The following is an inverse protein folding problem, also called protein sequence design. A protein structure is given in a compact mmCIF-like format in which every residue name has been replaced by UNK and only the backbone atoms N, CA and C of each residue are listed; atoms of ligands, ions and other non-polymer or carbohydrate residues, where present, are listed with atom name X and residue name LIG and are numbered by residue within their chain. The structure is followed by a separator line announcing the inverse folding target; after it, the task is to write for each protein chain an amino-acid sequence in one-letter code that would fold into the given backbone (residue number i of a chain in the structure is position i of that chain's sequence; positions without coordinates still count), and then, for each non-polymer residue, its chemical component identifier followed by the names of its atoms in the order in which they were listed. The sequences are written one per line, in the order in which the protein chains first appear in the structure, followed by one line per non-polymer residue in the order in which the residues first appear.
data_IF_820882305881
#
_entry.id   IF_820882305881
#
_cell.length_a   1.000
_cell.length_b   1.000
_cell.length_c   1.000
_cell.angle_alpha   90.00
_cell.angle_beta   90.00
_cell.angle_gamma   90.00
#
_symmetry.space_group_name_H-M   'P 1'
#
loop_
_entity.id
_entity.type
_entity.pdbx_description
1 polymer ?
#
# COMPACT_ATOMS: atom_id res chain seq x y z
N UNK A 1 -29.69 44.52 -29.83
CA UNK A 1 -28.49 44.15 -29.63
C UNK A 1 -28.04 43.45 -28.10
N UNK A 2 -27.79 42.28 -29.05
CA UNK A 2 -27.19 41.68 -28.12
C UNK A 2 -26.46 41.64 -27.56
N UNK A 3 -26.33 41.88 -25.74
CA UNK A 3 -25.15 42.24 -25.00
C UNK A 3 -24.20 41.01 -25.15
N UNK A 4 -22.91 41.62 -25.82
CA UNK A 4 -21.54 40.71 -25.58
C UNK A 4 -21.23 40.29 -24.21
N UNK A 5 -21.42 39.00 -23.76
CA UNK A 5 -20.81 38.46 -22.84
C UNK A 5 -19.09 38.81 -22.60
N UNK A 6 -19.01 39.89 -21.82
CA UNK A 6 -17.61 39.75 -21.27
C UNK A 6 -16.59 38.07 -21.20
N UNK A 7 -16.09 38.14 -21.57
CA UNK A 7 -15.31 36.68 -21.20
C UNK A 7 -14.50 36.76 -19.96
N UNK A 8 -15.76 35.72 -19.03
CA UNK A 8 -15.27 36.14 -17.54
C UNK A 8 -13.50 35.64 -17.46
N UNK A 9 -12.81 35.93 -16.75
CA UNK A 9 -11.31 35.94 -16.08
C UNK A 9 -11.12 34.53 -15.29
N UNK A 10 -10.30 33.46 -16.34
CA UNK A 10 -10.38 32.68 -15.58
C UNK A 10 -9.07 32.55 -15.37
N UNK A 11 -8.57 32.06 -13.85
CA UNK A 11 -6.91 32.44 -13.30
C UNK A 11 -5.67 31.38 -14.14
N UNK A 12 -6.54 30.37 -14.79
CA UNK A 12 -6.08 28.90 -15.13
C UNK A 12 -6.58 28.40 -16.57
N UNK A 13 -6.59 28.47 -17.46
CA UNK A 13 -6.98 28.19 -18.53
C UNK A 13 -7.42 26.46 -18.94
N UNK A 14 -8.40 25.94 -19.22
CA UNK A 14 -8.19 24.20 -19.53
C UNK A 14 -7.02 24.56 -20.88
N UNK A 15 -5.95 22.81 -20.90
CA UNK A 15 -5.26 22.69 -21.47
C UNK A 15 -5.86 21.42 -22.13
N UNK A 16 -4.91 20.53 -22.35
CA UNK A 16 -4.80 19.18 -23.34
C UNK A 16 -5.96 17.96 -21.93
N UNK A 17 -6.97 17.30 -22.31
CA UNK A 17 -7.28 16.35 -21.50
C UNK A 17 -7.81 17.39 -20.35
N UNK A 18 -8.75 18.25 -20.59
CA UNK A 18 -8.90 19.00 -19.11
C UNK A 18 -10.58 19.26 -19.89
N UNK A 19 -11.18 19.59 -18.78
CA UNK A 19 -12.28 20.32 -19.06
C UNK A 19 -12.56 21.37 -17.59
N UNK A 20 -13.85 21.64 -18.03
CA UNK A 20 -13.61 23.50 -17.34
C UNK A 20 -15.90 23.33 -17.19
N UNK A 21 -15.82 23.00 -15.59
CA UNK A 21 -17.24 23.64 -15.28
C UNK A 21 -18.19 24.68 -15.29
N UNK A 22 -19.26 24.94 -15.31
CA UNK A 22 -20.17 25.89 -15.47
C UNK A 22 -19.51 27.05 -14.09
N UNK A 23 -19.05 26.73 -13.21
CA UNK A 23 -18.66 27.64 -12.07
C UNK A 23 -17.20 27.97 -12.61
N UNK A 24 -16.54 27.42 -13.57
CA UNK A 24 -14.91 27.82 -13.62
C UNK A 24 -14.09 26.48 -13.42
N UNK A 25 -14.83 25.65 -12.37
CA UNK A 25 -14.19 24.38 -12.39
C UNK A 25 -13.51 23.64 -12.88
N UNK A 26 -12.22 23.41 -12.34
CA UNK A 26 -11.27 22.40 -13.61
C UNK A 26 -11.22 20.80 -13.11
N UNK A 27 -11.86 20.19 -14.04
CA UNK A 27 -11.47 18.76 -13.62
C UNK A 27 -10.73 17.86 -15.30
N UNK A 28 -9.71 16.90 -14.57
CA UNK A 28 -9.41 15.91 -15.83
C UNK A 28 -10.43 14.97 -16.35
N UNK A 29 -10.13 14.86 -17.49
CA UNK A 29 -10.69 13.75 -18.42
C UNK A 29 -9.87 12.57 -18.23
N UNK A 30 -8.38 11.88 -18.13
CA UNK A 30 -8.12 11.36 -18.22
C UNK A 30 -7.05 11.27 -16.41
N UNK A 31 -6.83 9.15 -16.35
CA UNK A 31 -6.04 9.58 -15.42
C UNK A 31 -4.45 10.27 -15.93
N UNK A 32 -3.34 10.57 -15.13
CA UNK A 32 -2.36 11.07 -15.33
C UNK A 32 -1.72 12.29 -14.44
N UNK A 33 -0.64 12.69 -14.90
CA UNK A 33 0.01 13.43 -14.06
C UNK A 33 -0.77 15.17 -14.87
N UNK A 34 -0.88 15.70 -13.91
CA UNK A 34 -0.99 17.09 -14.10
C UNK A 34 -0.10 17.95 -14.32
N UNK A 35 0.58 18.96 -15.13
CA UNK A 35 1.11 19.82 -15.52
C UNK A 35 0.20 21.50 -15.88
N UNK A 36 1.34 22.26 -15.43
CA UNK A 36 1.18 23.51 -15.17
C UNK A 36 1.78 24.22 -16.61
N UNK A 37 1.57 25.09 -17.35
CA UNK A 37 2.18 25.34 -18.54
C UNK A 37 1.77 26.91 -18.75
N UNK A 38 2.99 27.80 -19.17
CA UNK A 38 2.88 29.11 -19.87
C UNK A 38 1.63 29.30 -21.10
N UNK A 39 0.78 30.13 -20.70
CA UNK A 39 -0.10 30.79 -21.53
C UNK A 39 -0.51 31.98 -22.58
N UNK A 40 0.69 32.15 -23.20
CA UNK A 40 1.11 33.56 -23.31
C UNK A 40 2.09 34.36 -21.88
N UNK A 41 2.14 36.08 -21.72
CA UNK A 41 2.84 36.76 -20.94
C UNK A 41 2.12 36.20 -19.51
N UNK A 42 1.59 36.47 -19.16
CA UNK A 42 0.76 36.51 -17.88
C UNK A 42 -0.08 35.10 -17.08
N UNK A 43 -0.66 34.81 -17.78
CA UNK A 43 -1.68 33.39 -18.48
C UNK A 43 -0.86 31.93 -18.42
N UNK A 44 -1.96 30.94 -17.42
CA UNK A 44 -1.22 29.47 -16.95
C UNK A 44 -2.10 28.76 -17.90
N UNK A 45 -1.68 27.81 -18.56
CA UNK A 45 -2.90 26.69 -18.76
C UNK A 45 -2.61 25.41 -17.63
N UNK A 46 -3.42 24.16 -17.53
CA UNK A 46 -3.32 22.92 -17.08
C UNK A 46 -3.67 22.22 -18.19
N UNK A 47 -2.42 20.78 -17.79
CA UNK A 47 -3.01 19.69 -19.02
C UNK A 47 -2.42 18.68 -18.35
N UNK A 48 -3.38 17.49 -18.69
CA UNK A 48 -2.98 16.18 -18.07
C UNK A 48 -2.16 15.65 -18.70
N UNK A 49 -1.44 14.68 -18.61
CA UNK A 49 -0.51 13.64 -19.05
C UNK A 49 -0.56 12.16 -18.72
N UNK A 50 -0.94 11.58 -19.57
CA UNK A 50 -0.98 10.44 -18.86
C UNK A 50 0.11 9.58 -18.44
N UNK A 51 0.34 9.03 -17.27
CA UNK A 51 0.96 8.22 -16.14
C UNK A 51 1.65 6.88 -16.34
N UNK A 52 2.67 7.05 -16.94
CA UNK A 52 3.37 5.36 -17.51
C UNK A 52 3.34 5.27 -16.12
N UNK A 53 3.16 4.04 -15.62
CA UNK A 53 3.85 3.45 -14.44
C UNK A 53 5.28 3.07 -14.19
N UNK A 54 5.82 3.98 -13.97
CA UNK A 54 7.42 3.66 -13.83
C UNK A 54 7.35 1.91 -12.99
N UNK A 55 8.62 1.34 -13.58
CA UNK A 55 8.53 -0.41 -12.57
C UNK A 55 9.53 0.25 -11.49
N UNK A 56 8.71 -0.47 -10.41
CA UNK A 56 8.78 0.16 -8.51
C UNK A 56 10.36 -0.81 -8.49
N UNK A 57 11.33 0.26 -7.98
CA UNK A 57 12.90 -0.23 -7.97
C UNK A 57 12.87 -1.14 -6.61
N UNK A 58 13.39 -2.83 -6.30
CA UNK A 58 13.75 -4.08 -5.66
C UNK A 58 14.12 -3.35 -4.73
N UNK A 59 14.86 -2.59 -4.55
CA UNK A 59 16.31 -1.92 -3.34
C UNK A 59 15.38 -1.19 -2.35
N UNK A 60 14.50 -0.76 -2.63
CA UNK A 60 13.72 0.84 -1.51
C UNK A 60 13.07 0.17 -0.42
N UNK A 61 13.74 1.37 0.32
CA UNK A 61 13.68 0.77 1.80
C UNK A 61 12.00 0.79 1.96
N UNK A 62 11.07 1.36 0.95
CA UNK A 62 9.71 1.34 1.56
C UNK A 62 8.89 -0.11 0.87
N UNK A 63 9.95 -0.88 0.14
CA UNK A 63 9.43 -1.95 -0.02
C UNK A 63 10.01 -3.38 0.57
N UNK A 64 11.34 -3.00 1.48
CA UNK A 64 11.84 -3.86 2.91
C UNK A 64 10.59 -3.54 3.91
N UNK A 65 10.77 -2.39 3.93
CA UNK A 65 9.81 -2.49 5.24
C UNK A 65 8.23 -3.16 5.34
N UNK A 66 7.87 -3.03 3.81
CA UNK A 66 6.76 -3.92 3.67
C UNK A 66 6.92 -5.37 3.82
N UNK A 67 7.95 -5.82 3.56
CA UNK A 67 8.47 -7.14 3.53
C UNK A 67 8.43 -7.87 4.67
N UNK A 68 9.28 -6.85 5.56
CA UNK A 68 9.44 -6.92 6.94
C UNK A 68 7.91 -7.14 7.93
N UNK A 69 7.46 -6.47 7.86
CA UNK A 69 5.89 -6.18 8.41
C UNK A 69 4.85 -7.16 7.67
N UNK A 70 5.01 -7.95 6.53
CA UNK A 70 4.23 -9.15 6.11
C UNK A 70 5.26 -10.13 6.91
N UNK A 71 6.31 -10.36 6.63
CA UNK A 71 6.92 -11.57 7.73
C UNK A 71 6.61 -11.48 9.32
N UNK A 72 6.63 -10.27 9.68
CA UNK A 72 6.37 -10.40 11.27
C UNK A 72 4.98 -11.14 11.55
N UNK A 73 3.77 -10.59 10.71
CA UNK A 73 2.59 -11.03 10.78
C UNK A 73 2.86 -12.80 10.28
N UNK A 74 3.26 -13.41 9.59
CA UNK A 74 3.30 -14.61 9.13
C UNK A 74 3.91 -14.97 9.91
N UNK A 75 4.94 -14.54 10.73
CA UNK A 75 5.65 -15.67 11.83
C UNK A 75 4.53 -15.49 13.18
N UNK A 76 3.90 -14.22 13.51
CA UNK A 76 2.88 -14.36 14.81
C UNK A 76 1.91 -15.33 14.26
N UNK A 77 1.68 -15.46 13.41
CA UNK A 77 0.27 -15.78 13.21
C UNK A 77 0.61 -17.65 12.86
N UNK A 78 2.02 -17.37 12.31
CA UNK A 78 2.78 -19.49 12.58
C UNK A 78 2.83 -19.77 14.00
N UNK A 79 3.35 -18.52 15.22
CA UNK A 79 3.75 -19.42 16.78
C UNK A 79 2.12 -19.30 16.95
N UNK A 80 1.24 -18.63 16.31
CA UNK A 80 -0.49 -18.52 17.11
C UNK A 80 -0.88 -20.05 16.85
N UNK A 81 -0.93 -20.51 15.57
CA UNK A 81 -1.04 -21.56 14.94
C UNK A 81 -0.48 -22.68 15.23
N UNK A 82 1.18 -22.66 15.30
CA UNK A 82 2.07 -23.73 16.24
C UNK A 82 1.89 -24.06 17.41
N UNK A 83 1.11 -23.27 18.23
CA UNK A 83 0.18 -23.30 19.44
C UNK A 83 -0.80 -23.56 18.84
N UNK A 84 -0.80 -24.55 18.55
CA UNK A 84 -2.49 -25.28 18.61
C UNK A 84 -2.80 -26.11 20.19
N UNK A 85 -3.91 -25.32 21.10
CA UNK A 85 -3.71 -26.16 21.75
C UNK A 85 -4.70 -27.35 21.61
N UNK A 86 -3.85 -28.48 21.23
CA UNK A 86 -4.67 -29.64 21.08
C UNK A 86 -5.82 -29.79 21.28
N UNK A 87 -7.60 -29.52 20.61
CA UNK A 87 -8.61 -29.13 21.23
C UNK A 87 -8.80 -30.89 21.56
N UNK A 88 -9.37 -31.10 22.80
CA UNK A 88 -9.68 -32.42 23.80
C UNK A 88 -10.70 -33.30 22.40
N UNK A 89 -10.02 -34.23 21.69
CA UNK A 89 -10.97 -35.36 21.12
C UNK A 89 -10.37 -36.32 21.69
N UNK A 90 -11.36 -36.34 23.12
CA UNK A 90 -11.24 -37.55 23.56
C UNK A 90 -12.06 -38.99 22.40
N UNK A 91 -11.03 -39.12 22.47
CA UNK A 91 -11.60 -40.83 22.25
C UNK A 91 -10.50 -42.30 22.54
N UNK A 92 -11.16 -42.50 23.33
CA UNK A 92 -10.53 -43.31 23.87
C UNK A 92 -10.14 -44.63 23.05
N UNK A 93 -8.71 -44.98 23.25
CA UNK A 93 -8.26 -46.24 22.97
C UNK A 93 -7.34 -46.41 23.57
N UNK A 94 -7.30 -47.81 23.94
CA UNK A 94 -6.49 -48.68 24.87
C UNK A 94 -5.21 -48.91 24.53
N UNK A 95 -4.37 -49.22 25.40
CA UNK A 95 -3.51 -50.26 25.57
C UNK A 95 -1.84 -50.16 25.62
N UNK A 96 -1.49 -50.26 26.83
CA UNK A 96 -0.19 -50.72 27.77
C UNK A 96 1.69 -50.39 26.79
N UNK A 97 1.91 -49.50 27.37
CA UNK A 97 3.67 -50.34 28.51
C UNK A 97 4.79 -49.80 27.07
N UNK A 98 5.58 -49.28 28.16
CA UNK A 98 7.42 -49.27 28.23
C UNK A 98 8.22 -47.82 28.00
N UNK A 99 8.55 -47.07 28.80
CA UNK A 99 9.82 -47.15 28.46
C UNK A 99 10.65 -45.53 28.00
N UNK A 100 10.86 -44.90 28.64
CA UNK A 100 12.65 -43.96 28.62
C UNK A 100 12.32 -43.35 27.18
N UNK A 101 12.83 -41.92 27.57
CA UNK A 101 14.17 -41.15 27.35
C UNK A 101 14.42 -40.00 27.88
N UNK A 102 15.08 -39.81 28.92
CA UNK A 102 15.99 -38.30 29.43
C UNK A 102 16.52 -37.90 28.29
N UNK A 103 15.86 -36.83 28.26
CA UNK A 103 16.55 -35.44 26.94
C UNK A 103 16.74 -34.05 27.38
N UNK A 104 16.10 -33.68 28.85
CA UNK A 104 16.21 -32.03 28.80
C UNK A 104 15.92 -32.05 30.35
N UNK A 105 17.64 -32.13 30.51
CA UNK A 105 17.83 -31.08 31.88
C UNK A 105 19.40 -30.61 31.70
N UNK A 106 20.18 -30.80 31.01
CA UNK A 106 21.09 -30.20 30.80
C UNK A 106 21.75 -29.45 30.04
N UNK A 107 21.28 -28.58 29.22
CA UNK A 107 21.71 -27.46 28.68
C UNK A 107 21.31 -26.02 28.80
N UNK A 108 20.42 -25.81 29.29
CA UNK A 108 20.37 -24.65 30.05
C UNK A 108 20.59 -24.07 31.09
N UNK A 109 21.89 -24.29 31.75
CA UNK A 109 22.20 -23.83 32.92
C UNK A 109 23.93 -23.36 32.83
N UNK A 110 24.67 -23.47 31.21
CA UNK A 110 25.97 -23.15 31.53
C UNK A 110 26.28 -22.03 30.63
N UNK A 111 25.77 -20.84 30.01
CA UNK A 111 26.84 -19.61 29.40
C UNK A 111 25.28 -18.81 29.91
N UNK A 112 25.34 -18.14 31.51
CA UNK A 112 25.72 -17.11 31.64
C UNK A 112 26.15 -16.53 32.96
N UNK A 113 27.27 -16.37 32.98
CA UNK A 113 28.35 -15.73 34.26
C UNK A 113 29.52 -14.92 33.47
#
# INVERSE_FOLDING_TARGET
MGRASSPVSVKFHPGKNVGLGKDHTIFSLIDGLVKFEKFGPDRKKISVYPRVLQPENPNSCRAKKREYFRMQRERKKARKEGIVPQPQLVLASANEATDGIQFVDSFYRRNLH
#
